data_IF_522863999325
#
_entry.id   IF_522863999325
#
_cell.length_a   1.000
_cell.length_b   1.000
_cell.length_c   1.000
_cell.angle_alpha   90.00
_cell.angle_beta   90.00
_cell.angle_gamma   90.00
#
_symmetry.space_group_name_H-M   'P 1'
#
loop_
_entity.id
_entity.type
_entity.pdbx_description
1 polymer ?
#
# COMPACT_ATOMS: atom_id res chain seq x y z
N UNK A 1 15.23 -14.75 -6.43
CA UNK A 1 14.39 -13.74 -4.93
C UNK A 1 13.14 -14.19 -4.58
N UNK A 2 12.86 -15.50 -3.64
CA UNK A 2 11.53 -15.29 -3.64
C UNK A 2 11.10 -14.67 -2.61
N UNK A 3 9.99 -14.16 -2.22
CA UNK A 3 8.91 -14.02 -1.53
C UNK A 3 7.50 -14.81 -0.83
N UNK A 4 8.03 -14.51 0.94
CA UNK A 4 7.22 -15.80 1.86
C UNK A 4 5.86 -14.78 1.64
N UNK A 5 5.03 -15.41 2.28
CA UNK A 5 3.87 -14.52 3.04
C UNK A 5 3.91 -13.83 3.62
N UNK A 6 3.77 -12.52 3.26
CA UNK A 6 3.91 -11.28 4.46
C UNK A 6 2.34 -11.30 5.34
N UNK A 7 2.57 -10.05 6.23
CA UNK A 7 2.01 -9.65 6.44
C UNK A 7 1.45 -8.19 5.93
N UNK A 8 0.20 -7.86 5.43
CA UNK A 8 -0.81 -6.71 5.16
C UNK A 8 -1.72 -5.83 6.17
N UNK A 9 -1.72 -4.65 6.75
CA UNK A 9 -2.51 -3.74 7.31
C UNK A 9 -2.89 -2.97 6.46
N UNK A 10 -4.45 -2.52 6.24
CA UNK A 10 -5.09 -1.34 5.59
C UNK A 10 -5.56 -0.50 6.43
N UNK A 11 -5.46 0.59 6.51
CA UNK A 11 -6.61 1.35 7.41
C UNK A 11 -7.83 1.49 6.57
N UNK A 12 -9.01 1.67 7.46
CA UNK A 12 -10.01 2.31 7.15
C UNK A 12 -9.95 3.65 5.93
N UNK A 13 -10.28 3.60 5.76
CA UNK A 13 -10.80 5.18 4.48
C UNK A 13 -11.18 6.57 5.47
N UNK A 14 -10.24 7.31 5.97
CA UNK A 14 -10.04 9.06 6.48
C UNK A 14 -11.12 9.44 5.02
N UNK A 15 -11.73 10.48 5.12
CA UNK A 15 -12.31 11.03 3.89
C UNK A 15 -10.95 11.60 2.47
N UNK A 16 -10.99 10.05 1.86
CA UNK A 16 -10.44 10.43 0.76
C UNK A 16 -9.19 10.04 1.30
N UNK A 17 -8.20 9.51 1.92
CA UNK A 17 -7.46 8.49 2.41
C UNK A 17 -7.39 7.72 2.73
N UNK A 18 -6.63 6.39 2.85
CA UNK A 18 -6.25 5.57 2.94
C UNK A 18 -4.69 4.73 2.87
N UNK A 19 -4.46 4.53 4.16
CA UNK A 19 -3.03 3.42 4.09
C UNK A 19 -2.69 2.68 4.39
N UNK A 20 -1.73 2.01 3.41
CA UNK A 20 -1.60 0.44 3.50
C UNK A 20 -0.14 -0.23 3.93
N UNK A 21 0.64 -0.97 5.29
CA UNK A 21 1.46 -1.50 5.79
C UNK A 21 1.49 -2.63 5.16
N UNK A 22 2.64 -3.11 4.41
CA UNK A 22 2.79 -4.21 4.39
C UNK A 22 4.57 -4.93 5.03
N UNK A 23 4.52 -5.98 5.36
CA UNK A 23 5.50 -6.79 5.59
C UNK A 23 5.85 -8.05 5.04
N UNK A 24 7.11 -8.53 4.03
CA UNK A 24 7.41 -9.42 3.88
C UNK A 24 8.88 -10.11 3.94
N UNK A 25 8.94 -11.42 4.25
CA UNK A 25 10.17 -11.62 3.79
C UNK A 25 10.75 -12.27 2.26
N UNK A 26 11.99 -12.20 2.03
CA UNK A 26 12.60 -12.73 0.97
C UNK A 26 13.51 -13.76 1.33
N UNK A 27 13.63 -14.86 0.35
CA UNK A 27 15.02 -15.35 0.82
C UNK A 27 15.41 -15.33 -0.96
N UNK A 28 16.57 -15.46 -0.89
CA UNK A 28 17.55 -16.03 -1.96
C UNK A 28 18.20 -17.18 -1.59
N UNK A 29 18.15 -17.85 -2.83
CA UNK A 29 18.76 -19.31 -2.74
C UNK A 29 20.51 -19.04 -2.58
N UNK A 30 21.13 -18.91 -1.11
CA UNK A 30 22.34 -19.13 -0.48
C UNK A 30 22.17 -18.34 1.31
N UNK A 31 20.99 -18.89 1.68
CA UNK A 31 20.71 -18.66 3.60
C UNK A 31 20.67 -16.77 3.65
N UNK A 32 20.42 -16.25 2.95
CA UNK A 32 19.77 -14.68 3.36
C UNK A 32 18.49 -14.49 3.39
N UNK A 33 18.24 -14.37 4.96
CA UNK A 33 16.99 -13.86 4.64
C UNK A 33 16.91 -12.37 4.99
N UNK A 34 15.75 -11.72 4.15
CA UNK A 34 16.06 -10.26 3.95
C UNK A 34 14.29 -9.40 4.40
N UNK A 35 14.32 -8.81 4.72
CA UNK A 35 13.00 -8.04 5.42
C UNK A 35 12.48 -6.86 4.58
N UNK A 36 11.41 -7.21 3.74
CA UNK A 36 10.95 -5.86 3.08
C UNK A 36 9.72 -5.24 3.74
N UNK A 37 10.04 -4.16 4.17
CA UNK A 37 9.21 -2.94 4.18
C UNK A 37 8.65 -2.06 3.57
N UNK A 38 7.47 -1.94 3.16
CA UNK A 38 6.37 -0.95 2.32
C UNK A 38 5.64 -0.35 2.77
N UNK A 39 5.34 0.60 2.54
CA UNK A 39 4.12 1.56 3.05
C UNK A 39 3.32 2.72 1.55
N UNK A 40 1.98 1.89 1.60
CA UNK A 40 0.92 3.08 0.28
C UNK A 40 0.40 4.05 1.14
N UNK A 41 0.10 5.18 0.55
CA UNK A 41 -0.84 5.91 1.09
C UNK A 41 -1.58 6.01 -0.57
N UNK A 42 -3.06 6.47 -0.30
CA UNK A 42 -3.52 6.32 -1.58
C UNK A 42 -4.74 7.31 -1.27
N UNK A 43 -5.09 8.73 -1.86
CA UNK A 43 -5.75 9.27 -2.07
C UNK A 43 -6.77 9.55 -3.15
N UNK A 44 -7.95 9.79 -2.77
CA UNK A 44 -9.10 9.67 -3.59
C UNK A 44 -9.36 11.10 -3.86
N UNK A 45 -8.84 11.63 -4.85
CA UNK A 45 -10.04 13.42 -5.02
C UNK A 45 -11.65 12.88 -5.29
N UNK A 46 -11.96 14.12 -4.45
CA UNK A 46 -13.66 13.90 -4.65
C UNK A 46 -13.67 14.86 -6.41
N UNK A 47 -14.15 13.92 -6.72
CA UNK A 47 -14.45 14.76 -8.90
C UNK A 47 -15.21 16.44 -8.55
N UNK A 48 -14.22 16.91 -8.50
CA UNK A 48 -14.83 18.52 -8.55
C UNK A 48 -15.49 18.70 -10.27
N UNK A 49 -17.21 17.92 -10.52
CA UNK A 49 -17.87 18.26 -11.36
C UNK A 49 -18.30 19.80 -11.37
N UNK A 50 -17.78 19.32 -12.54
CA UNK A 50 -17.81 21.33 -13.20
C UNK A 50 -19.17 21.69 -13.01
N UNK A 51 -19.46 22.56 -12.54
CA UNK A 51 -20.58 23.45 -12.67
C UNK A 51 -20.31 24.57 -13.13
N UNK A 52 -20.62 24.71 -14.62
CA UNK A 52 -20.20 25.97 -15.40
C UNK A 52 -21.29 25.91 -16.82
N UNK A 53 -22.62 25.80 -15.94
CA UNK A 53 -23.65 26.28 -16.34
C UNK A 53 -23.89 28.15 -16.09
N UNK A 54 -23.69 28.45 -17.25
CA UNK A 54 -24.78 29.15 -17.62
C UNK A 54 -23.87 30.61 -19.11
#
# INVERSE_FOLDING_TARGET
MYLTNGIRYVSPEFPGISTALFQTAGFECCRKYETFWGLTINYKKKGHSGTDGA
#
